data_IF_062445166595
#
_entry.id   IF_062445166595
#
_cell.length_a   1.000
_cell.length_b   1.000
_cell.length_c   1.000
_cell.angle_alpha   90.00
_cell.angle_beta   90.00
_cell.angle_gamma   90.00
#
_symmetry.space_group_name_H-M   'P 1'
#
loop_
_entity.id
_entity.type
_entity.pdbx_description
1 polymer ?
#
# COMPACT_ATOMS: atom_id res chain seq x y z
N UNK A 1 -21.29 -48.76 38.88
CA UNK A 1 -19.84 -48.50 38.60
C UNK A 1 -19.79 -48.27 37.26
N UNK A 2 -20.48 -48.31 36.29
CA UNK A 2 -20.33 -47.78 35.17
C UNK A 2 -21.35 -46.39 34.66
N UNK A 3 -21.91 -46.02 35.07
CA UNK A 3 -22.26 -44.58 35.89
C UNK A 3 -21.38 -43.88 35.92
N UNK A 4 -20.70 -43.62 36.80
CA UNK A 4 -18.95 -42.75 37.49
C UNK A 4 -18.17 -42.67 36.48
N UNK A 5 -17.90 -43.99 35.03
CA UNK A 5 -16.91 -44.02 34.01
C UNK A 5 -17.37 -43.00 33.38
N UNK A 6 -19.23 -42.78 32.98
CA UNK A 6 -19.53 -42.04 31.80
C UNK A 6 -19.42 -40.32 32.38
N UNK A 7 -19.44 -40.03 33.55
CA UNK A 7 -19.20 -38.88 34.03
C UNK A 7 -17.81 -38.40 33.92
N UNK A 8 -16.57 -39.02 34.52
CA UNK A 8 -15.52 -38.91 34.09
C UNK A 8 -14.84 -38.76 32.46
N UNK A 9 -15.76 -39.50 31.52
CA UNK A 9 -15.56 -39.00 30.64
C UNK A 9 -15.99 -38.09 29.89
N UNK A 10 -17.14 -37.48 30.26
CA UNK A 10 -17.68 -36.57 29.50
C UNK A 10 -16.64 -35.03 30.78
N UNK A 11 -16.53 -35.48 32.00
CA UNK A 11 -15.70 -34.12 32.22
C UNK A 11 -14.50 -34.10 31.28
N UNK A 12 -13.80 -35.11 31.83
CA UNK A 12 -12.44 -35.14 30.85
C UNK A 12 -12.40 -34.42 29.44
N UNK A 13 -13.69 -34.36 28.76
CA UNK A 13 -14.51 -33.97 27.50
C UNK A 13 -14.38 -32.66 27.94
N UNK A 14 -15.08 -32.18 28.65
CA UNK A 14 -14.72 -30.85 28.75
C UNK A 14 -13.98 -29.84 29.21
N UNK A 15 -13.07 -30.73 30.03
CA UNK A 15 -11.55 -29.84 30.02
C UNK A 15 -10.78 -30.07 28.86
N UNK A 16 -10.57 -30.60 28.00
CA UNK A 16 -9.99 -30.83 26.66
C UNK A 16 -10.57 -29.71 25.92
N UNK A 17 -11.87 -29.62 25.82
CA UNK A 17 -12.61 -28.45 25.11
C UNK A 17 -12.71 -26.76 25.98
N UNK A 18 -11.87 -26.78 27.17
CA UNK A 18 -11.36 -25.98 27.74
C UNK A 18 -10.42 -25.81 27.32
N UNK A 19 -9.56 -26.62 27.66
CA UNK A 19 -7.98 -26.03 26.89
C UNK A 19 -7.62 -26.37 25.12
N UNK A 20 -8.46 -26.61 24.24
CA UNK A 20 -8.40 -25.91 22.83
C UNK A 20 -9.29 -24.57 23.02
N UNK A 21 -9.80 -24.24 23.71
CA UNK A 21 -10.75 -22.85 23.80
C UNK A 21 -9.34 -21.74 23.79
N UNK A 22 -8.93 -22.57 24.61
CA UNK A 22 -7.52 -21.37 25.20
C UNK A 22 -6.54 -20.82 24.20
N UNK A 23 -6.46 -21.87 23.30
CA UNK A 23 -5.31 -21.41 22.26
C UNK A 23 -6.17 -20.22 21.04
N UNK A 24 -6.33 -19.18 21.99
CA UNK A 24 -6.65 -18.28 21.39
C UNK A 24 -5.50 -17.70 20.39
N UNK A 25 -6.00 -17.74 19.65
CA UNK A 25 -5.23 -16.70 18.24
C UNK A 25 -5.16 -15.44 19.05
N UNK A 26 -3.39 -15.22 19.06
CA UNK A 26 -3.56 -13.82 19.89
C UNK A 26 -3.78 -12.70 18.64
N UNK A 27 -5.59 -12.61 18.67
CA UNK A 27 -5.84 -11.22 17.74
C UNK A 27 -4.76 -9.72 18.72
N UNK A 28 -3.86 -9.48 17.90
CA UNK A 28 -2.85 -8.04 18.47
C UNK A 28 -3.85 -7.12 18.24
N UNK A 29 -4.81 -7.13 18.66
CA UNK A 29 -5.62 -5.58 18.64
C UNK A 29 -5.16 -4.83 19.84
N UNK A 30 -3.70 -4.49 20.06
CA UNK A 30 -3.10 -3.47 21.11
C UNK A 30 -3.93 -2.40 20.85
N UNK A 31 -4.40 -1.80 21.62
CA UNK A 31 -4.87 -0.77 22.15
C UNK A 31 -4.26 0.65 22.06
N UNK A 32 -5.00 1.27 21.64
CA UNK A 32 -4.02 2.45 20.53
C UNK A 32 -3.42 3.15 21.81
N UNK A 33 -2.43 3.87 21.99
CA UNK A 33 -1.69 4.59 23.09
C UNK A 33 -1.74 6.49 22.76
N UNK A 34 -2.01 6.40 22.14
CA UNK A 34 -2.36 8.10 21.28
C UNK A 34 -3.25 8.48 20.77
N UNK A 35 -3.78 9.46 21.56
CA UNK A 35 -5.36 9.83 20.46
C UNK A 35 -5.08 11.50 20.46
N UNK A 36 -5.43 11.39 19.01
CA UNK A 36 -5.96 12.85 18.51
C UNK A 36 -6.90 13.82 18.86
N UNK A 37 -7.13 14.80 19.77
CA UNK A 37 -8.69 15.42 20.10
C UNK A 37 -7.84 16.75 18.69
N UNK A 38 -8.57 16.95 17.95
CA UNK A 38 -8.89 17.90 17.09
C UNK A 38 -10.15 18.66 17.01
N UNK A 39 -9.89 19.97 16.50
CA UNK A 39 -11.04 20.92 15.97
C UNK A 39 -11.64 21.04 14.47
N UNK A 40 -10.73 20.88 13.59
CA UNK A 40 -10.61 21.22 12.59
C UNK A 40 -9.66 20.52 11.61
N UNK A 41 -9.83 19.73 10.44
CA UNK A 41 -8.72 18.75 9.74
C UNK A 41 -7.94 19.62 9.43
N UNK A 42 -8.06 21.28 8.68
CA UNK A 42 -7.23 22.02 8.46
C UNK A 42 -7.41 23.91 8.39
N UNK A 43 -6.96 24.52 8.49
CA UNK A 43 -7.05 25.48 8.66
C UNK A 43 -7.67 26.37 7.70
N UNK A 44 -8.36 27.60 8.19
CA UNK A 44 -9.59 28.03 7.50
C UNK A 44 -8.63 29.25 6.17
N UNK A 45 -9.00 28.66 5.24
CA UNK A 45 -8.18 29.18 3.86
C UNK A 45 -6.98 28.81 3.41
N UNK A 46 -6.44 27.67 4.36
CA UNK A 46 -5.22 26.80 3.61
C UNK A 46 -5.99 25.62 3.07
N UNK A 47 -5.10 25.15 2.28
CA UNK A 47 -5.18 23.96 1.86
C UNK A 47 -4.57 22.58 2.32
N UNK A 48 -3.56 23.06 3.22
CA UNK A 48 -2.71 21.67 3.90
C UNK A 48 -4.17 21.15 5.13
N UNK A 49 -3.72 19.61 5.34
CA UNK A 49 -4.63 18.86 5.72
C UNK A 49 -3.28 18.50 7.09
N UNK A 50 -3.74 19.70 8.28
CA UNK A 50 -2.62 19.49 9.21
C UNK A 50 -2.93 18.13 10.21
N UNK A 51 -4.35 17.48 10.09
CA UNK A 51 -4.46 16.36 11.07
C UNK A 51 -4.04 15.63 10.27
N UNK A 52 -4.45 15.12 9.18
CA UNK A 52 -3.82 14.02 8.41
C UNK A 52 -2.53 14.70 8.45
N UNK A 53 -1.09 15.18 8.47
CA UNK A 53 0.20 14.91 8.52
C UNK A 53 0.30 14.93 9.81
N UNK A 54 -0.43 15.44 11.14
CA UNK A 54 -0.28 14.71 12.10
C UNK A 54 -0.46 13.57 12.85
N UNK A 55 -1.63 12.60 11.86
CA UNK A 55 -2.10 11.53 11.82
C UNK A 55 -0.40 10.32 10.96
N UNK A 56 -0.23 10.66 10.03
CA UNK A 56 0.90 10.45 9.43
C UNK A 56 2.37 10.31 10.26
N UNK A 57 2.69 11.36 11.08
CA UNK A 57 3.96 11.39 11.76
C UNK A 57 3.39 10.35 13.36
N UNK A 58 2.53 10.18 13.74
CA UNK A 58 2.12 9.53 14.87
C UNK A 58 2.48 7.61 13.92
N UNK A 59 1.92 7.83 13.09
CA UNK A 59 1.60 6.53 12.33
C UNK A 59 3.42 6.08 11.85
N UNK A 60 4.23 6.69 11.52
CA UNK A 60 5.14 6.83 11.20
C UNK A 60 6.50 6.22 12.59
N UNK A 61 5.29 6.62 13.79
CA UNK A 61 6.59 6.09 15.11
C UNK A 61 6.21 5.05 15.38
N UNK A 62 5.33 3.95 14.68
CA UNK A 62 5.12 2.38 14.62
C UNK A 62 3.87 2.24 15.70
N UNK A 63 2.76 3.59 15.95
CA UNK A 63 1.92 3.52 17.07
C UNK A 63 0.59 4.16 15.93
N UNK A 64 -0.43 3.03 16.45
CA UNK A 64 -1.93 3.87 15.97
C UNK A 64 -2.29 4.90 16.69
N UNK A 65 -3.45 5.33 16.31
CA UNK A 65 -3.94 6.43 16.77
C UNK A 65 -5.88 6.74 16.49
N UNK A 66 -6.06 6.99 17.95
CA UNK A 66 -7.50 7.30 18.22
C UNK A 66 -7.78 8.36 18.11
N UNK A 67 -8.89 9.07 17.13
CA UNK A 67 -8.82 10.63 16.40
C UNK A 67 -10.19 10.59 16.87
N UNK A 68 -10.63 12.06 18.05
CA UNK A 68 -11.75 12.50 18.63
C UNK A 68 -11.86 14.18 17.64
N UNK A 69 -13.16 14.48 17.38
CA UNK A 69 -12.76 15.74 17.04
C UNK A 69 -13.91 16.28 18.82
N UNK A 70 -13.63 17.77 18.76
CA UNK A 70 -13.54 18.34 19.87
C UNK A 70 -15.02 18.62 20.21
N UNK A 71 -15.89 18.51 19.42
CA UNK A 71 -17.32 18.83 19.33
C UNK A 71 -18.17 17.40 19.51
N UNK A 72 -17.46 16.19 19.87
CA UNK A 72 -17.81 14.97 20.14
C UNK A 72 -17.13 14.30 21.11
N UNK A 73 -15.99 15.53 21.84
CA UNK A 73 -15.58 15.09 23.10
C UNK A 73 -16.09 15.51 24.42
N UNK A 74 -16.49 13.97 25.17
CA UNK A 74 -17.17 14.13 25.88
C UNK A 74 -16.04 13.77 27.54
N UNK A 75 -16.40 13.66 28.48
CA UNK A 75 -15.66 13.10 29.77
C UNK A 75 -15.28 11.87 29.66
N UNK A 76 -14.94 10.84 28.22
CA UNK A 76 -14.49 9.70 28.25
C UNK A 76 -13.17 9.67 29.22
N UNK A 77 -12.60 8.64 29.45
CA UNK A 77 -11.35 8.41 30.02
C UNK A 77 -10.33 8.62 29.45
N UNK A 78 -9.88 9.84 28.81
CA UNK A 78 -8.38 9.89 28.67
C UNK A 78 -7.43 9.12 29.14
N UNK A 79 -7.42 9.16 30.48
CA UNK A 79 -6.71 8.12 31.29
C UNK A 79 -6.19 6.79 30.80
N UNK A 80 -6.83 6.17 29.49
CA UNK A 80 -6.39 5.01 29.14
C UNK A 80 -5.01 5.48 27.84
N UNK A 81 -5.07 6.34 27.30
CA UNK A 81 -4.09 6.64 27.00
C UNK A 81 -2.64 6.97 27.03
N UNK A 82 -1.66 7.03 27.24
CA UNK A 82 -0.13 7.35 27.32
C UNK A 82 0.07 9.01 26.81
N UNK A 83 -0.60 9.00 25.44
CA UNK A 83 -0.29 10.20 24.83
C UNK A 83 -1.16 10.99 24.19
N UNK A 84 -1.18 12.41 24.48
CA UNK A 84 -2.33 13.22 24.22
C UNK A 84 -1.54 14.05 23.12
N UNK A 85 -2.63 14.36 21.74
CA UNK A 85 -2.40 15.13 20.98
C UNK A 85 -3.69 15.98 20.73
N UNK A 86 -3.30 17.28 21.06
CA UNK A 86 -4.11 18.31 20.92
C UNK A 86 -4.16 19.39 19.66
N UNK A 87 -5.13 19.24 18.27
CA UNK A 87 -4.77 19.87 17.23
C UNK A 87 -5.81 21.22 17.36
N UNK A 88 -5.18 22.38 17.38
CA UNK A 88 -6.53 23.59 16.75
C UNK A 88 -6.26 24.32 16.25
N UNK A 89 -6.47 23.90 14.70
CA UNK A 89 -6.08 24.91 13.36
C UNK A 89 -7.17 25.89 14.30
N UNK A 90 -8.25 26.30 14.40
CA UNK A 90 -9.00 26.98 14.25
C UNK A 90 -9.18 27.77 15.89
N UNK A 91 -9.88 29.01 16.10
CA UNK A 91 -10.00 29.60 17.34
C UNK A 91 -11.23 28.98 17.54
N UNK A 92 -11.73 28.31 17.40
CA UNK A 92 -13.47 27.50 18.33
C UNK A 92 -13.59 27.06 19.68
N UNK A 93 -14.12 27.20 20.51
CA UNK A 93 -14.81 27.33 21.98
C UNK A 93 -14.15 25.82 22.02
N UNK A 94 -13.27 26.31 23.37
CA UNK A 94 -13.02 24.60 24.32
C UNK A 94 -14.31 23.82 25.40
N UNK A 95 -14.64 22.68 25.20
CA UNK A 95 -15.25 22.21 25.78
C UNK A 95 -15.34 22.79 27.17
N UNK A 96 -16.88 22.62 27.70
CA UNK A 96 -16.68 22.97 29.34
C UNK A 96 -15.92 22.03 30.14
N UNK A 97 -14.72 22.04 30.79
CA UNK A 97 -13.97 21.38 32.00
C UNK A 97 -12.66 20.52 31.53
N UNK A 98 -12.70 21.16 29.68
CA UNK A 98 -11.48 20.33 28.86
C UNK A 98 -10.38 20.40 29.90
N UNK A 99 -10.12 21.52 30.11
CA UNK A 99 -8.76 21.99 30.56
C UNK A 99 -8.38 21.36 31.88
N UNK A 100 -9.29 21.05 32.78
CA UNK A 100 -9.33 20.52 34.27
C UNK A 100 -8.80 19.00 33.93
N UNK A 101 -9.74 18.17 32.43
CA UNK A 101 -9.64 16.68 32.85
C UNK A 101 -7.83 16.83 31.82
N UNK A 102 -7.23 18.23 31.28
CA UNK A 102 -5.92 17.77 30.72
C UNK A 102 -4.84 18.11 32.34
N UNK A 103 -4.98 19.03 32.97
CA UNK A 103 -4.35 19.27 34.27
C UNK A 103 -4.38 17.93 34.64
N UNK A 104 -5.78 17.32 35.06
CA UNK A 104 -5.47 15.12 35.62
C UNK A 104 -4.77 14.52 34.91
N UNK A 105 -4.22 14.76 33.42
CA UNK A 105 -3.95 13.41 32.61
C UNK A 105 -2.69 13.60 33.03
N UNK A 106 -2.24 11.97 33.06
CA UNK A 106 -1.18 11.68 33.47
C UNK A 106 0.15 11.18 32.35
N UNK A 107 -0.55 11.07 31.36
CA UNK A 107 0.34 11.09 30.07
C UNK A 107 1.09 12.07 30.06
N UNK A 108 1.86 11.63 28.66
CA UNK A 108 2.02 13.36 27.83
C UNK A 108 1.45 13.92 27.26
N UNK A 109 0.96 15.47 26.67
CA UNK A 109 0.61 16.03 26.16
C UNK A 109 1.45 16.84 25.12
N UNK A 110 0.70 17.16 23.84
CA UNK A 110 1.18 18.11 22.48
C UNK A 110 0.24 18.64 22.12
N UNK A 111 0.14 19.59 22.53
CA UNK A 111 -0.51 20.85 21.92
C UNK A 111 -0.17 21.55 21.32
N UNK A 112 -0.99 21.87 19.81
CA UNK A 112 -0.55 22.17 18.37
C UNK A 112 -1.34 23.09 17.86
N UNK A 113 -0.99 24.50 17.62
CA UNK A 113 -1.56 25.76 17.20
C UNK A 113 -1.85 26.49 17.99
N UNK A 114 -3.46 27.06 18.08
CA UNK A 114 -4.32 27.97 18.15
C UNK A 114 -5.03 27.97 19.76
N UNK A 115 -5.46 28.34 20.53
CA UNK A 115 -6.04 28.28 21.64
C UNK A 115 -5.02 27.84 23.22
N UNK A 116 -3.72 27.86 23.18
CA UNK A 116 -3.40 27.20 24.05
C UNK A 116 -3.15 27.70 25.70
N UNK A 117 -4.11 26.86 26.43
CA UNK A 117 -4.79 27.83 27.96
C UNK A 117 -3.12 27.78 28.26
N UNK A 118 -3.31 29.29 29.32
CA UNK A 118 -2.47 29.57 30.18
C UNK A 118 -2.05 28.74 31.35
N UNK A 119 -3.20 28.73 31.36
CA UNK A 119 -3.30 27.01 33.04
C UNK A 119 -2.19 25.66 32.59
N UNK A 120 -2.32 25.51 31.64
CA UNK A 120 -1.26 24.42 31.15
C UNK A 120 0.43 24.73 31.35
N UNK A 121 0.27 26.21 31.24
CA UNK A 121 1.63 26.56 31.06
C UNK A 121 2.74 25.81 31.78
N UNK A 122 2.43 25.47 33.17
CA UNK A 122 3.27 25.32 34.14
C UNK A 122 3.39 23.70 34.57
N UNK A 123 2.30 23.14 33.77
CA UNK A 123 2.25 21.25 33.35
C UNK A 123 4.04 20.86 33.12
N UNK A 124 4.18 19.80 34.00
CA UNK A 124 5.58 19.42 33.35
C UNK A 124 5.96 18.45 31.90
N UNK A 125 4.40 18.08 32.30
CA UNK A 125 3.98 16.93 30.85
C UNK A 125 3.36 17.44 29.42
N UNK A 126 3.75 18.73 29.10
CA UNK A 126 3.16 19.12 28.22
C UNK A 126 4.47 19.74 27.59
N UNK A 127 3.64 19.73 26.12
CA UNK A 127 5.01 20.23 24.70
C UNK A 127 3.99 21.06 24.09
N UNK A 128 3.93 21.97 23.82
CA UNK A 128 3.76 23.39 22.60
C UNK A 128 4.26 23.63 21.65
N UNK A 129 3.48 23.42 20.67
CA UNK A 129 3.70 23.67 18.83
C UNK A 129 2.99 24.37 18.51
N UNK A 130 3.34 25.96 18.07
CA UNK A 130 2.51 27.04 17.71
C UNK A 130 1.97 26.81 15.67
N UNK A 131 3.13 26.10 15.44
CA UNK A 131 2.13 25.75 13.93
C UNK A 131 3.20 24.94 13.15
N UNK A 132 2.95 24.32 12.28
CA UNK A 132 3.96 23.53 11.37
C UNK A 132 3.09 23.72 10.22
N UNK A 133 3.69 23.50 8.77
CA UNK A 133 3.99 23.20 7.46
C UNK A 133 4.53 21.96 7.01
N UNK A 134 4.11 21.64 5.80
CA UNK A 134 4.88 20.45 4.98
C UNK A 134 5.65 21.23 4.06
N UNK A 135 5.32 22.38 3.81
CA UNK A 135 6.03 23.27 2.73
C UNK A 135 7.91 23.80 3.32
N UNK A 136 7.47 23.80 4.71
CA UNK A 136 9.06 24.00 5.25
C UNK A 136 9.28 23.24 6.39
N UNK A 137 10.70 23.12 6.62
CA UNK A 137 11.59 22.51 7.76
C UNK A 137 10.98 22.02 9.22
N UNK A 138 9.06 22.65 9.30
CA UNK A 138 8.56 22.53 10.52
C UNK A 138 7.82 21.61 11.11
N UNK A 139 7.59 20.75 9.42
CA UNK A 139 6.83 19.94 9.22
C UNK A 139 7.70 18.24 9.91
N UNK A 140 9.26 18.43 9.70
CA UNK A 140 10.02 17.55 9.62
C UNK A 140 10.60 17.49 10.92
N UNK A 141 10.66 19.27 11.96
CA UNK A 141 11.41 19.47 13.04
C UNK A 141 9.81 18.37 14.13
N UNK A 142 8.69 18.86 14.06
CA UNK A 142 7.69 18.38 14.41
C UNK A 142 7.32 17.01 14.32
N UNK A 143 7.84 16.19 13.24
CA UNK A 143 8.28 14.97 12.87
C UNK A 143 9.20 14.16 13.91
N UNK A 144 10.26 14.67 13.86
CA UNK A 144 11.50 14.47 14.93
C UNK A 144 11.00 14.12 16.35
N UNK A 145 10.59 15.95 16.50
CA UNK A 145 10.23 15.68 17.68
C UNK A 145 8.90 14.86 18.62
N UNK A 146 7.75 14.32 17.73
CA UNK A 146 6.64 13.37 17.66
C UNK A 146 7.29 11.97 17.94
N UNK A 147 8.21 11.71 17.25
CA UNK A 147 9.17 10.42 17.58
C UNK A 147 9.87 9.88 19.14
N UNK A 148 10.67 11.36 19.33
CA UNK A 148 11.29 11.54 20.30
C UNK A 148 10.52 11.45 21.80
N UNK A 149 9.06 12.06 21.55
CA UNK A 149 8.18 11.84 22.27
C UNK A 149 7.52 10.91 22.78
N UNK A 150 7.17 9.75 21.63
CA UNK A 150 6.27 8.70 21.67
C UNK A 150 7.34 7.33 22.16
N UNK A 151 8.43 7.57 21.39
CA UNK A 151 9.58 6.48 21.58
C UNK A 151 10.75 6.65 22.42
N UNK A 152 11.07 7.92 23.46
CA UNK A 152 11.12 8.45 24.33
C UNK A 152 13.06 7.85 23.70
N UNK A 153 13.55 8.40 22.44
CA UNK A 153 14.66 8.02 21.64
C UNK A 153 14.49 8.94 20.88
N UNK A 154 15.95 9.32 20.18
CA UNK A 154 16.05 10.03 19.04
C UNK A 154 15.37 8.81 17.65
N UNK A 155 15.44 9.26 16.20
CA UNK A 155 14.84 8.66 15.07
C UNK A 155 16.97 8.52 15.02
N UNK A 156 16.92 6.81 15.34
CA UNK A 156 18.38 7.32 15.43
C UNK A 156 18.95 6.89 13.53
N UNK A 157 18.29 5.97 13.01
CA UNK A 157 17.95 6.04 11.06
C UNK A 157 17.14 5.66 10.41
N UNK A 158 16.24 6.76 9.65
CA UNK A 158 15.67 6.02 8.43
C UNK A 158 15.96 5.46 7.11
N UNK A 159 15.13 4.72 7.10
CA UNK A 159 15.30 4.11 6.01
C UNK A 159 15.03 4.10 4.25
N UNK A 160 15.85 4.39 3.36
CA UNK A 160 15.46 4.83 2.07
C UNK A 160 15.12 3.72 1.16
N UNK A 161 14.63 3.01 1.10
CA UNK A 161 14.61 2.23 -0.18
C UNK A 161 14.10 2.58 -2.05
N UNK A 162 15.03 2.23 -2.82
CA UNK A 162 14.49 2.38 -4.05
C UNK A 162 13.05 1.67 -4.41
N UNK A 163 12.44 2.14 -5.55
CA UNK A 163 10.91 1.90 -5.62
C UNK A 163 10.66 1.86 -6.88
N UNK A 164 10.39 0.73 -8.09
CA UNK A 164 9.80 1.12 -9.14
C UNK A 164 8.74 0.67 -9.15
N UNK A 165 7.41 1.30 -9.39
CA UNK A 165 6.27 2.09 -9.55
C UNK A 165 5.42 1.63 -10.33
N UNK A 166 3.52 1.38 -10.34
CA UNK A 166 3.54 1.27 -10.96
C UNK A 166 3.91 -0.23 -12.61
N UNK A 167 4.04 -1.19 -11.91
CA UNK A 167 4.69 -2.49 -12.97
C UNK A 167 3.56 -3.05 -13.19
N UNK A 168 3.28 -2.54 -14.54
CA UNK A 168 1.92 -3.34 -15.29
C UNK A 168 2.56 -4.22 -16.26
N UNK A 169 1.29 -5.36 -16.71
CA UNK A 169 2.08 -6.04 -17.73
C UNK A 169 1.92 -5.78 -18.99
N UNK A 170 1.51 -4.35 -19.46
CA UNK A 170 2.03 -3.86 -20.63
C UNK A 170 3.26 -3.10 -20.84
N UNK A 171 3.86 -2.90 -19.57
CA UNK A 171 5.35 -2.20 -19.98
C UNK A 171 6.39 -2.77 -20.66
N UNK A 172 6.94 -2.12 -21.36
CA UNK A 172 8.52 -2.73 -21.95
C UNK A 172 8.98 -3.54 -21.02
N UNK A 173 8.93 -4.78 -21.52
CA UNK A 173 9.44 -5.96 -20.96
C UNK A 173 11.21 -5.53 -21.26
N UNK A 174 11.58 -5.39 -22.23
CA UNK A 174 13.32 -5.36 -22.36
C UNK A 174 13.19 -4.05 -22.03
N UNK A 175 13.37 -2.60 -21.92
CA UNK A 175 13.40 -2.01 -21.24
C UNK A 175 12.94 -2.29 -19.65
N UNK A 176 12.23 -2.89 -18.84
CA UNK A 176 12.27 -2.81 -17.32
C UNK A 176 13.09 -4.51 -17.15
N UNK A 177 13.74 -5.31 -17.78
CA UNK A 177 14.94 -6.25 -17.50
C UNK A 177 15.84 -5.00 -17.42
N UNK A 178 16.41 -3.85 -18.60
CA UNK A 178 17.45 -3.36 -18.46
C UNK A 178 17.72 -2.35 -16.87
N UNK A 179 16.73 -2.07 -17.08
CA UNK A 179 16.17 -1.63 -15.19
C UNK A 179 16.54 -2.69 -13.82
N UNK A 180 16.57 -3.79 -14.14
CA UNK A 180 16.67 -4.55 -13.27
C UNK A 180 17.75 -4.59 -13.38
N UNK A 181 18.86 -5.09 -14.68
CA UNK A 181 20.09 -5.51 -14.78
C UNK A 181 21.04 -4.63 -13.68
N UNK A 182 20.75 -3.02 -14.35
CA UNK A 182 21.84 -2.17 -13.86
C UNK A 182 21.56 -1.77 -12.65
N UNK A 183 20.37 -1.93 -12.08
CA UNK A 183 20.31 -2.67 -10.32
C UNK A 183 21.03 -3.76 -10.12
N UNK A 184 21.13 -4.58 -10.04
CA UNK A 184 21.57 -5.39 -9.82
C UNK A 184 23.64 -5.71 -9.56
N UNK A 185 23.51 -4.95 -11.19
CA UNK A 185 25.06 -4.48 -11.39
C UNK A 185 25.86 -3.52 -10.68
N UNK A 186 25.26 -2.00 -10.18
CA UNK A 186 25.31 -1.36 -9.24
C UNK A 186 25.20 -1.92 -8.01
N UNK A 187 24.71 -3.07 -7.71
CA UNK A 187 24.12 -3.76 -6.22
C UNK A 187 23.37 -3.37 -5.35
N UNK A 188 22.17 -2.45 -6.03
CA UNK A 188 21.36 -1.47 -5.82
C UNK A 188 19.49 -2.35 -5.53
N UNK A 189 19.67 -2.82 -3.93
CA UNK A 189 18.47 -3.82 -3.61
C UNK A 189 16.98 -2.95 -4.12
N UNK A 190 15.56 -3.12 -4.73
CA UNK A 190 15.20 -2.41 -5.04
C UNK A 190 13.83 -3.35 -4.95
N UNK A 191 12.52 -2.34 -4.85
CA UNK A 191 11.13 -2.97 -4.53
C UNK A 191 10.52 -2.42 -5.91
N UNK A 192 9.36 -3.50 -6.55
CA UNK A 192 8.39 -3.13 -7.48
C UNK A 192 7.30 -3.15 -7.05
N UNK A 193 6.42 -2.38 -7.18
CA UNK A 193 5.10 -1.86 -6.82
C UNK A 193 4.28 -2.53 -7.86
N UNK A 194 3.33 -3.69 -7.76
CA UNK A 194 3.01 -4.51 -9.03
C UNK A 194 1.96 -3.89 -9.06
N UNK A 195 1.38 -3.65 -10.23
CA UNK A 195 -0.84 -3.34 -10.44
C UNK A 195 -1.17 -4.98 -10.19
N UNK A 196 -2.33 -4.69 -9.70
CA UNK A 196 -2.94 -6.00 -9.57
C UNK A 196 -3.63 -6.56 -10.94
N UNK A 197 -3.65 -7.46 -11.23
CA UNK A 197 -4.24 -7.96 -12.69
C UNK A 197 -5.69 -8.98 -12.44
N UNK A 198 -6.30 -9.05 -12.96
CA UNK A 198 -7.74 -9.62 -12.20
C UNK A 198 -8.76 -10.57 -13.26
N UNK A 199 -7.74 -10.27 -14.70
CA UNK A 199 -8.47 -10.84 -15.92
C UNK A 199 -7.30 -11.52 -16.66
N UNK A 200 -8.00 -12.47 -17.96
CA UNK A 200 -6.51 -12.79 -19.17
C UNK A 200 -5.21 -13.26 -18.25
N UNK A 201 -5.12 -14.00 -17.26
CA UNK A 201 -4.45 -14.99 -16.22
C UNK A 201 -3.65 -15.79 -17.35
N UNK A 202 -4.60 -16.45 -18.16
CA UNK A 202 -3.77 -17.46 -18.91
C UNK A 202 -3.27 -16.88 -20.27
N UNK A 203 -3.07 -15.84 -20.47
CA UNK A 203 -2.55 -15.00 -21.97
C UNK A 203 -1.26 -15.59 -21.85
N UNK A 204 -0.56 -15.97 -22.47
CA UNK A 204 1.47 -15.48 -22.84
C UNK A 204 2.10 -14.11 -22.43
N UNK A 205 1.39 -13.45 -22.92
CA UNK A 205 1.60 -11.87 -22.08
C UNK A 205 1.79 -11.95 -20.51
N UNK A 206 1.24 -12.36 -19.59
CA UNK A 206 0.46 -12.17 -18.14
C UNK A 206 1.82 -13.76 -17.95
N UNK A 207 2.21 -14.92 -18.37
CA UNK A 207 3.28 -15.74 -18.20
C UNK A 207 4.43 -14.96 -18.24
N UNK A 208 4.91 -14.37 -19.93
CA UNK A 208 5.82 -13.06 -19.81
C UNK A 208 6.14 -12.70 -18.78
N UNK A 209 5.47 -11.58 -18.22
CA UNK A 209 5.54 -10.72 -17.22
C UNK A 209 6.06 -10.95 -15.91
N UNK A 210 5.51 -12.44 -15.84
CA UNK A 210 5.63 -13.05 -14.32
C UNK A 210 6.96 -13.68 -14.11
N UNK A 211 7.24 -13.97 -15.54
CA UNK A 211 8.60 -14.64 -15.79
C UNK A 211 9.78 -13.22 -15.46
N UNK A 212 9.55 -12.08 -16.42
CA UNK A 212 9.71 -10.81 -15.71
C UNK A 212 9.81 -10.69 -14.50
N UNK A 213 8.76 -10.99 -13.77
CA UNK A 213 8.64 -10.41 -12.01
C UNK A 213 9.78 -11.49 -11.00
N UNK A 214 9.90 -12.70 -11.73
CA UNK A 214 10.62 -13.98 -11.15
C UNK A 214 12.07 -13.25 -11.43
N UNK A 215 12.19 -13.06 -12.60
CA UNK A 215 13.45 -12.57 -12.67
C UNK A 215 13.92 -11.27 -11.94
N UNK A 216 13.29 -10.54 -11.71
CA UNK A 216 13.28 -9.26 -10.46
C UNK A 216 13.17 -9.97 -9.35
N UNK A 217 12.94 -10.88 -8.67
CA UNK A 217 12.88 -11.52 -7.59
C UNK A 217 14.57 -12.29 -7.54
N UNK A 218 14.64 -12.73 -8.43
CA UNK A 218 16.28 -13.60 -8.57
C UNK A 218 17.27 -12.65 -8.36
N UNK A 219 16.92 -11.34 -8.67
CA UNK A 219 18.01 -10.32 -8.69
C UNK A 219 17.90 -9.65 -7.36
N UNK A 220 17.37 -9.76 -6.64
CA UNK A 220 17.22 -9.09 -5.25
C UNK A 220 15.95 -7.97 -4.88
N UNK A 221 15.15 -7.79 -6.01
CA UNK A 221 13.79 -6.97 -5.81
C UNK A 221 12.85 -8.01 -5.13
N UNK A 222 12.34 -7.31 -4.41
CA UNK A 222 10.68 -7.54 -3.28
C UNK A 222 9.86 -6.93 -4.10
N UNK A 223 8.67 -7.68 -3.99
CA UNK A 223 7.49 -7.39 -4.50
C UNK A 223 6.47 -6.94 -3.67
N UNK A 224 5.95 -6.07 -4.32
CA UNK A 224 4.74 -5.41 -3.34
C UNK A 224 3.90 -5.38 -4.23
N UNK A 225 2.19 -5.78 -4.00
CA UNK A 225 1.27 -4.73 -4.44
C UNK A 225 0.76 -3.92 -4.60
N UNK A 226 0.37 -3.38 -5.29
CA UNK A 226 -0.02 -2.07 -5.72
C UNK A 226 -1.24 -1.97 -5.69
N UNK A 227 -1.77 -1.06 -4.79
CA UNK A 227 -3.71 -0.92 -4.50
C UNK A 227 -4.21 -0.09 -5.97
N UNK A 228 -4.51 -0.92 -6.72
CA UNK A 228 -4.94 -0.16 -7.82
C UNK A 228 -6.10 0.67 -7.85
N UNK A 229 -6.28 1.82 -7.97
CA UNK A 229 -7.52 2.71 -7.73
C UNK A 229 -8.26 2.16 -8.87
N UNK A 230 -9.44 1.40 -8.11
CA UNK A 230 -10.43 1.12 -9.53
C UNK A 230 -11.30 2.02 -9.90
N UNK A 231 -11.41 2.44 -11.19
CA UNK A 231 -12.18 3.70 -11.24
C UNK A 231 -13.90 3.79 -11.07
N UNK A 232 -13.97 4.37 -10.32
CA UNK A 232 -15.17 5.14 -9.83
C UNK A 232 -15.43 4.97 -8.51
N UNK A 233 -16.58 6.45 -8.66
CA UNK A 233 -17.34 6.96 -7.20
C UNK A 233 -17.73 5.74 -6.12
N UNK A 234 -17.37 5.46 -4.91
CA UNK A 234 -17.94 4.44 -3.98
C UNK A 234 -17.75 2.85 -4.33
N UNK A 235 -16.47 2.60 -4.58
CA UNK A 235 -16.29 1.13 -4.38
C UNK A 235 -16.13 0.36 -3.11
N UNK A 236 -17.53 -0.17 -2.49
CA UNK A 236 -17.06 -0.70 -1.45
C UNK A 236 -16.01 -1.52 -1.14
N UNK A 237 -15.19 -1.60 0.14
CA UNK A 237 -13.66 -1.66 0.52
C UNK A 237 -13.75 -3.23 0.44
N UNK A 238 -14.76 -3.79 0.24
CA UNK A 238 -14.65 -5.45 0.66
C UNK A 238 -14.48 -6.41 -1.22
N UNK A 239 -15.51 -4.94 -1.58
CA UNK A 239 -15.02 -5.71 -3.52
C UNK A 239 -13.41 -5.45 -3.92
N UNK A 240 -12.62 -4.25 -3.21
CA UNK A 240 -11.92 -4.15 -3.87
C UNK A 240 -10.60 -5.15 -2.83
N UNK A 241 -10.71 -5.08 -1.72
CA UNK A 241 -9.92 -6.19 -0.86
C UNK A 241 -9.85 -7.55 -1.87
N UNK A 242 -11.38 -8.09 -2.23
CA UNK A 242 -11.51 -9.69 -2.82
C UNK A 242 -10.68 -9.39 -4.39
N UNK A 243 -10.73 -8.11 -5.22
CA UNK A 243 -9.65 -8.20 -6.27
C UNK A 243 -8.59 -8.49 -5.75
N UNK A 244 -8.21 -7.80 -4.89
CA UNK A 244 -6.96 -8.02 -4.45
C UNK A 244 -5.76 -9.06 -4.28
N UNK A 245 -7.25 -9.66 -3.34
CA UNK A 245 -7.23 -11.28 -3.05
C UNK A 245 -6.57 -11.79 -4.24
N UNK A 246 -7.84 -11.70 -5.41
CA UNK A 246 -8.10 -12.56 -6.12
C UNK A 246 -6.44 -12.12 -7.53
N UNK A 247 -5.77 -11.21 -7.60
CA UNK A 247 -4.44 -10.57 -8.11
C UNK A 247 -3.10 -11.17 -6.91
N UNK A 248 -2.95 -11.58 -5.85
CA UNK A 248 -2.38 -12.31 -4.94
C UNK A 248 -2.43 -13.82 -5.58
N UNK A 249 -3.53 -14.28 -5.52
CA UNK A 249 -3.61 -15.40 -5.79
C UNK A 249 -2.60 -15.68 -7.38
N UNK A 250 -3.52 -14.92 -8.28
CA UNK A 250 -2.68 -14.99 -9.50
C UNK A 250 -1.45 -14.63 -9.67
N UNK A 251 -0.61 -13.91 -8.99
CA UNK A 251 0.75 -13.86 -8.76
C UNK A 251 1.49 -15.29 -8.61
N UNK A 252 0.95 -15.28 -7.05
CA UNK A 252 1.01 -16.96 -6.40
C UNK A 252 1.18 -17.81 -7.88
N UNK A 253 0.47 -18.01 -8.23
CA UNK A 253 0.16 -19.21 -9.07
C UNK A 253 1.16 -19.17 -10.04
N UNK A 254 1.97 -18.23 -10.68
CA UNK A 254 2.97 -18.39 -11.55
C UNK A 254 4.21 -17.51 -10.38
N UNK A 255 4.50 -18.00 -8.64
CA UNK A 255 5.34 -18.13 -8.38
C UNK A 255 6.25 -16.67 -8.30
N UNK A 256 5.04 -15.76 -8.42
CA UNK A 256 6.01 -14.38 -8.00
C UNK A 256 5.01 -14.16 -6.42
N UNK A 257 5.68 -13.35 -5.33
CA UNK A 257 5.38 -13.43 -4.21
C UNK A 257 5.05 -12.19 -3.73
N UNK A 258 3.95 -11.16 -3.54
CA UNK A 258 3.50 -9.96 -3.04
C UNK A 258 3.67 -9.64 -1.76
N UNK A 259 4.58 -9.56 -1.19
CA UNK A 259 4.56 -9.58 0.59
C UNK A 259 4.42 -7.95 1.45
N UNK A 260 4.18 -7.57 0.56
CA UNK A 260 2.88 -5.64 1.12
C UNK A 260 2.13 -5.53 0.36
N UNK A 261 1.70 -4.05 0.67
CA UNK A 261 0.93 -3.12 -0.42
C UNK A 261 1.26 -2.07 -0.12
N UNK A 262 1.07 -1.26 -1.52
CA UNK A 262 0.90 0.24 -1.09
C UNK A 262 -0.93 1.02 -1.28
N UNK A 263 -0.87 1.77 -0.98
CA UNK A 263 -1.84 2.47 -0.63
C UNK A 263 -2.04 4.31 -1.08
N UNK A 264 -3.03 4.43 -1.72
CA UNK A 264 -2.96 6.08 -1.49
C UNK A 264 -3.41 6.24 -0.09
N UNK A 265 -3.07 7.59 0.57
CA UNK A 265 -3.06 8.02 2.19
C UNK A 265 -4.85 7.94 2.07
N UNK A 266 -5.62 8.85 1.16
CA UNK A 266 -7.08 8.88 1.31
C UNK A 266 -7.90 7.20 2.15
N UNK A 267 -7.06 6.30 1.88
CA UNK A 267 -7.23 4.60 2.10
C UNK A 267 -7.33 4.79 3.46
N UNK A 268 -6.46 5.50 4.53
CA UNK A 268 -6.30 5.19 5.92
C UNK A 268 -7.97 5.72 6.48
N UNK A 269 -8.35 6.63 5.95
CA UNK A 269 -10.00 6.87 6.42
C UNK A 269 -10.95 6.28 5.74
N UNK A 270 -10.92 5.19 5.12
CA UNK A 270 -12.06 4.54 4.63
C UNK A 270 -12.49 3.50 5.69
N UNK A 271 -13.38 3.22 6.68
CA UNK A 271 -14.05 2.40 7.45
C UNK A 271 -13.81 1.17 7.05
N UNK A 272 -14.57 0.70 5.67
CA UNK A 272 -14.73 0.01 4.98
C UNK A 272 -13.86 -0.59 4.09
N UNK A 273 -12.48 0.20 4.30
CA UNK A 273 -11.09 -0.55 3.61
C UNK A 273 -10.11 -0.97 4.60
N UNK A 274 -10.20 -0.79 5.99
CA UNK A 274 -9.40 -1.25 7.12
C UNK A 274 -9.20 -2.71 7.50
N UNK A 275 -9.85 -2.96 6.61
CA UNK A 275 -9.23 -4.76 6.43
C UNK A 275 -8.30 -4.62 5.36
N UNK A 276 -8.41 -4.46 4.48
CA UNK A 276 -7.16 -4.38 3.28
C UNK A 276 -6.27 -3.24 3.44
N UNK A 277 -6.00 -2.25 4.00
CA UNK A 277 -5.35 -1.80 4.66
C UNK A 277 -4.48 -1.71 5.41
N UNK A 278 -4.51 -2.83 6.41
CA UNK A 278 -4.11 -3.47 7.31
C UNK A 278 -3.96 -4.64 7.65
N UNK A 279 -4.16 -5.14 5.75
CA UNK A 279 -3.52 -6.75 5.79
C UNK A 279 -1.96 -6.85 6.37
N UNK A 280 -1.07 -5.91 5.47
CA UNK A 280 0.49 -6.41 6.46
C UNK A 280 0.21 -5.61 7.30
N UNK A 281 1.70 -5.69 8.03
CA UNK A 281 2.53 -5.43 9.30
C UNK A 281 3.59 -3.98 8.70
N UNK A 282 3.49 -3.88 7.39
CA UNK A 282 4.14 -2.25 6.85
C UNK A 282 3.35 -2.24 5.76
N UNK A 283 3.58 -0.87 5.69
CA UNK A 283 2.87 -0.09 4.67
C UNK A 283 3.38 0.78 4.18
N UNK A 284 3.63 1.37 2.49
CA UNK A 284 4.22 2.33 1.61
C UNK A 284 2.87 2.63 1.52
N UNK A 285 2.70 4.15 1.80
CA UNK A 285 1.79 5.44 1.56
C UNK A 285 2.25 5.98 0.58
N UNK A 286 1.37 6.69 -0.60
CA UNK A 286 1.11 6.99 -1.76
C UNK A 286 0.64 8.43 -1.41
N UNK A 287 1.36 9.67 -1.35
CA UNK A 287 0.74 11.00 -1.27
C UNK A 287 -0.51 11.00 -2.13
N UNK A 288 -1.90 11.35 -1.45
CA UNK A 288 -3.01 11.76 -2.62
C UNK A 288 -2.82 13.50 -2.64
N UNK A 289 -2.67 13.88 -4.11
CA UNK A 289 -2.80 15.39 -4.42
C UNK A 289 -4.00 15.84 -3.39
N UNK A 290 -5.23 15.44 -3.03
CA UNK A 290 -5.80 15.58 -1.78
C UNK A 290 -7.00 14.36 -1.39
N UNK A 291 -6.98 14.54 -0.21
CA UNK A 291 -7.53 13.36 0.75
C UNK A 291 -8.88 13.43 0.87
N UNK A 292 -9.66 14.90 0.44
CA UNK A 292 -10.43 15.55 0.64
C UNK A 292 -10.84 16.17 2.25
N UNK A 293 -12.25 16.01 2.83
CA UNK A 293 -12.69 16.44 3.71
C UNK A 293 -12.31 15.20 4.97
N UNK A 294 -11.32 15.37 5.77
CA UNK A 294 -11.69 14.49 6.90
C UNK A 294 -12.52 15.14 8.20
N UNK A 295 -13.87 14.46 8.05
CA UNK A 295 -14.79 14.97 9.22
C UNK A 295 -15.56 14.06 9.51
N UNK A 296 -15.05 13.69 10.76
CA UNK A 296 -15.52 12.17 11.58
C UNK A 296 -15.85 12.22 13.12
N UNK A 297 -16.72 12.04 13.89
CA UNK A 297 -16.60 12.59 15.32
C UNK A 297 -15.32 11.92 16.02
N UNK A 298 -15.17 10.22 15.56
CA UNK A 298 -14.32 9.36 16.23
C UNK A 298 -13.86 8.59 15.11
N UNK A 299 -12.53 8.50 15.13
CA UNK A 299 -11.82 7.29 13.98
C UNK A 299 -10.46 6.89 14.85
N UNK A 300 -10.09 5.59 13.95
CA UNK A 300 -9.18 4.83 14.73
C UNK A 300 -8.38 4.48 13.79
N UNK A 301 -7.50 4.31 13.92
CA UNK A 301 -6.19 3.60 12.89
C UNK A 301 -5.04 3.03 13.84
N UNK A 302 -5.49 1.39 13.42
CA UNK A 302 -4.10 0.79 14.04
C UNK A 302 -2.43 0.82 13.65
N UNK A 303 -1.89 0.88 14.51
CA UNK A 303 -0.52 0.95 14.12
C UNK A 303 0.23 -0.06 13.06
N UNK A 304 1.52 0.41 12.49
CA UNK A 304 1.98 -0.56 12.02
C UNK A 304 3.63 -0.49 12.27
N UNK A 305 4.41 -1.54 11.86
CA UNK A 305 5.19 -1.77 12.00
C UNK A 305 6.59 -0.91 11.33
N UNK A 306 6.37 -0.67 10.37
CA UNK A 306 6.70 0.56 9.54
C UNK A 306 5.88 1.59 8.31
N UNK A 307 5.86 2.59 8.41
CA UNK A 307 5.33 3.46 7.38
C UNK A 307 6.12 3.50 7.00
N UNK A 308 6.02 3.69 5.50
CA UNK A 308 7.17 4.28 4.52
C UNK A 308 6.70 4.90 3.50
N UNK A 309 7.10 6.09 3.55
CA UNK A 309 6.74 7.14 2.44
C UNK A 309 7.09 6.79 0.76
N UNK A 310 5.91 6.61 0.07
CA UNK A 310 6.30 6.97 -1.04
C UNK A 310 6.56 8.34 -2.17
N UNK A 311 8.16 8.61 -2.37
CA UNK A 311 8.33 9.96 -2.75
C UNK A 311 8.51 9.31 -4.50
N UNK A 312 7.56 9.77 -5.38
CA UNK A 312 8.06 10.31 -6.84
C UNK A 312 9.23 10.56 -7.01
N UNK A 313 10.24 10.25 -7.58
CA UNK A 313 11.09 10.67 -8.50
C UNK A 313 11.08 11.30 -10.18
N UNK A 314 10.52 12.51 -10.15
CA UNK A 314 10.75 13.07 -11.36
C UNK A 314 11.76 13.85 -11.79
N UNK A 315 12.04 14.53 -13.14
CA UNK A 315 12.90 14.97 -13.94
C UNK A 315 13.18 16.35 -12.96
N UNK A 316 12.31 16.84 -12.51
CA UNK A 316 12.64 18.13 -12.05
C UNK A 316 12.62 18.40 -10.42
N UNK A 317 12.44 17.01 -9.79
CA UNK A 317 12.43 17.30 -8.59
C UNK A 317 13.96 17.05 -8.06
N UNK A 318 14.61 18.27 -7.14
CA UNK A 318 16.21 17.72 -6.21
C UNK A 318 15.34 17.42 -4.68
N UNK A 319 16.16 16.77 -4.32
CA UNK A 319 15.91 15.95 -3.17
C UNK A 319 17.04 16.71 -2.40
N UNK A 320 17.23 16.97 -0.94
CA UNK A 320 18.45 16.93 -0.04
C UNK A 320 18.03 16.09 1.07
N UNK A 321 19.60 15.72 1.71
CA UNK A 321 19.07 14.70 2.48
C UNK A 321 18.41 15.01 3.71
N UNK A 322 18.82 16.24 4.24
CA UNK A 322 17.90 16.69 5.47
C UNK A 322 16.46 16.75 5.56
N UNK A 323 15.69 16.19 4.43
CA UNK A 323 14.49 16.25 3.90
C UNK A 323 13.90 15.06 3.90
N UNK A 324 15.22 13.79 3.79
CA UNK A 324 14.71 12.63 4.37
C UNK A 324 14.82 12.56 6.06
N UNK A 325 13.53 12.35 6.73
CA UNK A 325 13.10 12.26 7.91
C UNK A 325 12.91 11.52 8.65
N UNK A 326 12.25 10.19 7.76
CA UNK A 326 11.20 9.16 8.12
C UNK A 326 11.76 7.89 6.94
N UNK A 327 11.62 6.83 7.13
CA UNK A 327 11.15 5.64 5.93
C UNK A 327 10.73 5.92 5.32
N UNK A 328 11.56 6.25 4.14
CA UNK A 328 11.03 6.22 2.75
C UNK A 328 11.32 5.62 1.42
N UNK A 329 10.49 5.59 0.60
CA UNK A 329 10.81 4.50 -0.91
C UNK A 329 10.39 5.89 -1.97
N UNK A 330 11.94 6.22 -2.59
CA UNK A 330 11.99 7.02 -3.67
C UNK A 330 11.65 6.16 -4.92
N UNK A 331 10.76 6.40 -5.67
CA UNK A 331 9.26 5.63 -6.64
C UNK A 331 10.11 6.25 -7.93
N UNK A 332 10.09 5.50 -8.83
CA UNK A 332 10.07 5.98 -10.62
C UNK A 332 9.38 4.94 -10.89
N UNK A 333 8.55 5.59 -11.86
CA UNK A 333 7.48 5.01 -13.00
C UNK A 333 8.23 4.11 -13.50
N UNK A 334 7.69 2.90 -13.76
CA UNK A 334 7.94 1.97 -14.72
C UNK A 334 8.31 1.92 -16.06
N UNK A 335 7.02 3.28 -16.45
CA UNK A 335 7.53 3.60 -17.81
C UNK A 335 8.63 4.94 -18.15
N UNK A 336 9.35 5.43 -17.09
CA UNK A 336 10.40 6.16 -16.88
C UNK A 336 11.41 5.16 -17.79
N UNK A 337 11.93 6.60 -18.66
CA UNK A 337 12.96 6.00 -20.05
C UNK A 337 14.28 5.64 -19.29
N UNK A 338 15.08 4.24 -19.74
CA UNK A 338 16.04 3.70 -19.02
C UNK A 338 17.67 5.22 -18.88
N UNK A 339 17.72 5.76 -19.69
CA UNK A 339 18.42 6.91 -19.40
C UNK A 339 18.33 7.88 -18.22
N UNK A 340 17.00 7.88 -18.24
CA UNK A 340 15.93 8.78 -17.32
C UNK A 340 16.37 8.64 -15.73
N UNK A 341 15.94 6.88 -15.92
CA UNK A 341 16.12 6.39 -14.25
C UNK A 341 17.36 6.51 -13.93
N UNK A 342 18.30 5.55 -14.42
CA UNK A 342 19.91 5.67 -14.38
C UNK A 342 20.34 7.39 -14.15
N UNK A 343 19.94 8.63 -14.48
CA UNK A 343 20.26 9.74 -14.42
C UNK A 343 19.28 10.07 -13.40
N UNK A 344 18.69 9.72 -12.74
CA UNK A 344 18.12 10.15 -11.17
C UNK A 344 18.47 9.02 -9.87
N UNK A 345 18.88 7.99 -10.55
CA UNK A 345 19.53 7.60 -9.29
C UNK A 345 20.86 7.71 -9.02
N UNK A 346 21.52 8.22 -9.89
CA UNK A 346 22.99 8.92 -9.67
C UNK A 346 23.10 10.19 -9.37
N UNK A 347 21.58 10.82 -10.00
CA UNK A 347 21.78 12.25 -8.63
C UNK A 347 21.55 11.83 -7.40
N UNK A 348 20.60 11.12 -6.92
CA UNK A 348 20.55 10.48 -5.21
C UNK A 348 21.68 10.09 -4.73
N UNK A 349 22.78 9.11 -5.44
CA UNK A 349 23.78 8.73 -4.88
C UNK A 349 25.26 9.99 -4.86
N UNK A 350 24.90 10.72 -5.79
CA UNK A 350 25.60 12.05 -5.82
C UNK A 350 25.41 12.68 -4.74
N UNK A 351 23.92 12.95 -4.18
CA UNK A 351 23.69 13.38 -2.57
C UNK A 351 24.30 12.90 -2.19
N UNK A 352 24.69 12.16 -1.40
CA UNK A 352 25.03 11.31 -0.78
C UNK A 352 24.40 10.02 0.21
N UNK A 353 22.59 9.84 -0.47
CA UNK A 353 21.74 9.04 -0.33
C UNK A 353 22.03 7.52 -0.91
N UNK A 354 21.86 6.63 0.39
CA UNK A 354 22.25 5.43 -0.13
C UNK A 354 21.00 4.52 0.00
N UNK A 355 20.77 3.39 -0.39
CA UNK A 355 19.35 2.95 -0.52
C UNK A 355 20.11 1.64 0.45
N UNK A 356 18.59 1.33 1.36
CA UNK A 356 18.81 0.25 2.82
C UNK A 356 18.47 -1.15 1.82
N UNK A 357 18.99 -1.98 2.22
CA UNK A 357 18.86 -3.55 2.41
C UNK A 357 17.23 -3.94 2.16
N UNK A 358 16.66 -4.14 1.23
CA UNK A 358 14.86 -4.55 1.24
C UNK A 358 14.82 -5.69 1.79
N UNK A 359 16.19 -6.71 1.99
CA UNK A 359 16.14 -8.09 2.55
C UNK A 359 15.64 -7.73 4.27
N UNK A 360 16.72 -7.11 4.50
CA UNK A 360 16.30 -6.67 5.97
C UNK A 360 14.76 -6.02 6.51
N UNK A 361 13.90 -5.88 5.39
CA UNK A 361 12.23 -5.88 5.50
C UNK A 361 11.85 -6.08 5.70
N UNK A 362 11.44 -6.93 7.12
CA UNK A 362 10.61 -8.21 7.36
C UNK A 362 9.40 -7.88 6.94
N UNK A 363 8.49 -8.32 6.73
CA UNK A 363 7.03 -7.90 5.98
C UNK A 363 6.23 -9.54 6.64
N UNK A 364 5.02 -9.19 6.67
CA UNK A 364 4.15 -10.14 6.60
C UNK A 364 2.62 -9.42 6.36
N UNK A 365 1.90 -10.08 5.46
CA UNK A 365 0.71 -10.23 5.08
C UNK A 365 -0.52 -11.35 4.68
N UNK A 366 -1.45 -10.87 5.25
CA UNK A 366 -2.60 -11.82 5.06
C UNK A 366 -3.71 -11.02 4.47
N UNK A 367 -3.90 -11.65 3.24
CA UNK A 367 -5.15 -11.68 2.15
C UNK A 367 -5.35 -12.80 1.30
N UNK A 368 -7.26 -12.78 1.66
CA UNK A 368 -7.63 -13.91 1.28
C UNK A 368 -7.31 -14.80 1.61
N UNK A 369 -7.26 -14.90 3.09
CA UNK A 369 -6.68 -16.87 3.99
C UNK A 369 -5.43 -17.04 3.08
N UNK A 370 -4.80 -16.03 2.64
CA UNK A 370 -3.29 -16.88 2.24
C UNK A 370 -2.24 -15.26 3.31
N UNK A 371 -1.48 -16.04 4.28
CA UNK A 371 -0.49 -15.44 5.09
C UNK A 371 1.15 -15.53 3.71
N UNK A 372 1.43 -14.29 3.45
CA UNK A 372 2.81 -14.46 2.99
C UNK A 372 3.85 -13.33 3.99
N UNK A 373 4.67 -14.16 4.15
CA UNK A 373 5.88 -13.46 4.96
C UNK A 373 6.94 -13.31 4.51
N UNK A 374 8.30 -12.43 4.24
CA UNK A 374 9.33 -12.42 4.18
C UNK A 374 10.73 -11.75 5.25
N UNK A 375 11.55 -13.01 4.93
CA UNK A 375 12.16 -12.89 6.92
C UNK A 375 13.10 -13.46 6.06
N UNK A 376 14.68 -12.32 6.56
CA UNK A 376 15.93 -12.87 6.13
C UNK A 376 16.09 -13.94 4.84
N UNK A 377 15.67 -12.96 3.57
CA UNK A 377 15.55 -12.95 2.60
C UNK A 377 14.93 -14.75 1.98
N UNK A 378 13.91 -15.13 2.77
CA UNK A 378 12.83 -16.10 2.62
C UNK A 378 11.61 -15.78 2.80
N UNK A 379 10.88 -16.40 1.52
CA UNK A 379 9.60 -16.08 1.53
C UNK A 379 9.24 -17.47 2.21
N UNK A 380 7.61 -16.90 2.86
CA UNK A 380 6.94 -18.16 3.34
C UNK A 380 5.67 -18.05 3.10
N UNK A 381 5.05 -18.39 2.54
CA UNK A 381 3.55 -18.79 1.66
C UNK A 381 3.05 -19.93 2.60
N UNK A 382 2.05 -19.66 3.60
CA UNK A 382 1.31 -19.93 4.77
C UNK A 382 2.68 -21.19 5.73
N UNK A 383 3.68 -20.45 5.85
CA UNK A 383 4.29 -21.05 6.73
C UNK A 383 5.72 -22.27 6.08
N UNK A 384 5.39 -22.07 4.75
CA UNK A 384 6.22 -22.68 3.60
C UNK A 384 7.05 -21.98 2.94
N UNK A 385 8.40 -22.52 2.79
CA UNK A 385 9.66 -22.04 2.51
C UNK A 385 9.01 -22.11 0.63
N UNK A 386 9.47 -20.92 0.09
CA UNK A 386 8.65 -21.08 -1.40
C UNK A 386 9.47 -20.47 -2.63
N UNK A 387 10.83 -19.80 -2.05
CA UNK A 387 11.91 -18.88 -3.15
C UNK A 387 12.82 -19.44 -3.34
N UNK A 388 13.40 -21.11 -2.83
CA UNK A 388 14.61 -21.80 -3.28
C UNK A 388 14.25 -22.29 -4.35
N UNK A 389 12.53 -22.84 -4.60
CA UNK A 389 12.15 -23.27 -6.22
C UNK A 389 12.45 -22.62 -7.26
N UNK A 390 13.08 -21.38 -7.25
CA UNK A 390 13.14 -20.52 -8.74
C UNK A 390 14.47 -20.25 -8.74
N UNK A 391 15.61 -21.06 -8.53
CA UNK A 391 17.24 -20.66 -7.93
C UNK A 391 17.92 -21.42 -9.87
N UNK A 392 16.97 -21.79 -10.24
CA UNK A 392 17.42 -22.33 -11.62
C UNK A 392 16.50 -22.10 -12.73
N UNK A 393 15.88 -20.78 -12.87
CA UNK A 393 15.02 -20.55 -14.66
C UNK A 393 16.71 -19.37 -14.67
N UNK A 394 17.62 -19.28 -15.53
CA UNK A 394 18.27 -18.53 -16.23
C UNK A 394 16.84 -17.77 -17.50
N UNK A 395 16.32 -16.44 -16.93
CA UNK A 395 16.10 -15.67 -18.05
C UNK A 395 16.54 -15.46 -19.18
N UNK A 396 16.57 -16.32 -20.64
CA UNK A 396 16.98 -16.27 -21.38
C UNK A 396 16.98 -14.88 -22.53
N UNK A 397 18.27 -14.73 -22.22
CA UNK A 397 18.52 -13.55 -23.18
C UNK A 397 19.66 -13.54 -23.64
N UNK A 398 18.85 -14.56 -24.26
CA UNK A 398 19.94 -14.77 -25.85
C UNK A 398 18.73 -15.19 -26.71
N UNK A 399 18.73 -14.66 -28.08
CA UNK A 399 18.57 -14.43 -29.12
C UNK A 399 19.33 -15.61 -29.84
N UNK A 400 18.18 -16.65 -30.33
CA UNK A 400 19.01 -18.03 -30.87
C UNK A 400 18.46 -17.91 -32.09
N UNK A 401 19.40 -17.59 -33.43
CA UNK A 401 18.96 -17.59 -34.20
C UNK A 401 18.85 -19.30 -34.78
N UNK A 402 17.87 -19.92 -34.20
CA UNK A 402 17.21 -20.99 -34.55
C UNK A 402 16.58 -20.84 -36.13
N UNK A 403 16.80 -22.22 -37.36
CA UNK A 403 15.67 -22.01 -38.44
C UNK A 403 14.47 -21.42 -38.22
N UNK A 404 13.60 -20.46 -38.49
CA UNK A 404 12.23 -19.97 -38.58
C UNK A 404 12.05 -21.36 -39.44
N UNK A 405 11.12 -21.92 -38.94
CA UNK A 405 10.16 -22.96 -39.42
C UNK A 405 8.95 -22.01 -39.70
N UNK A 406 8.59 -20.99 -41.02
CA UNK A 406 7.51 -20.20 -41.27
C UNK A 406 6.47 -21.64 -40.94
N UNK A 407 5.71 -20.97 -39.69
CA UNK A 407 4.43 -21.58 -39.77
C UNK A 407 3.75 -20.71 -40.67
N UNK A 408 3.36 -21.47 -42.07
CA UNK A 408 2.78 -20.26 -43.39
C UNK A 408 1.55 -20.17 -42.82
N UNK A 409 0.54 -19.32 -41.86
CA UNK A 409 -0.36 -18.50 -41.57
C UNK A 409 -1.08 -18.00 -43.39
N UNK A 410 -1.01 -18.49 -44.39
CA UNK A 410 -1.69 -17.94 -46.01
C UNK A 410 -2.43 -19.00 -46.04
N UNK A 411 -2.28 -19.96 -45.50
CA UNK A 411 -3.87 -21.22 -46.32
C UNK A 411 -4.41 -20.68 -44.78
N UNK A 412 -4.40 -20.39 -44.27
CA UNK A 412 -5.32 -20.59 -42.50
C UNK A 412 -6.85 -19.17 -42.92
N UNK A 413 -5.63 -18.20 -43.37
CA UNK A 413 -6.56 -16.63 -43.69
C UNK A 413 -7.01 -17.01 -45.25
N UNK A 414 -6.55 -17.75 -46.23
CA UNK A 414 -7.11 -17.96 -47.18
C UNK A 414 -8.38 -18.66 -47.20
N UNK A 415 -8.53 -19.66 -46.60
CA UNK A 415 -9.88 -20.31 -45.97
C UNK A 415 -10.86 -19.62 -45.21
N UNK A 416 -10.69 -18.82 -44.54
CA UNK A 416 -11.43 -17.87 -43.53
C UNK A 416 -11.73 -16.55 -45.13
N UNK A 417 -10.91 -15.86 -45.96
CA UNK A 417 -11.39 -15.02 -46.50
C UNK A 417 -12.58 -15.44 -47.92
N UNK A 418 -11.83 -16.88 -47.96
CA UNK A 418 -12.61 -17.50 -49.12
C UNK A 418 -14.17 -17.83 -48.49
N UNK A 419 -14.58 -18.24 -47.12
CA UNK A 419 -15.73 -17.88 -46.99
C UNK A 419 -16.34 -17.12 -46.70
N UNK A 420 -15.86 -15.88 -46.05
CA UNK A 420 -16.06 -14.53 -45.59
C UNK A 420 -16.89 -14.25 -47.60
N UNK A 421 -15.73 -14.16 -48.75
CA UNK A 421 -15.86 -13.93 -49.59
C UNK A 421 -17.45 -14.86 -50.41
N UNK A 422 -17.61 -15.76 -50.23
CA UNK A 422 -18.69 -16.55 -50.65
C UNK A 422 -20.00 -16.41 -50.00
N UNK A 423 -19.97 -15.73 -48.42
CA UNK A 423 -21.36 -14.81 -47.96
C UNK A 423 -21.95 -13.74 -48.56
N UNK A 424 -20.38 -13.22 -48.74
CA UNK A 424 -20.79 -11.99 -49.29
C UNK A 424 -21.39 -11.93 -50.75
N UNK A 425 -21.35 -13.03 -51.65
CA UNK A 425 -21.49 -12.66 -52.79
C UNK A 425 -22.86 -13.60 -52.80
N UNK A 426 -23.03 -14.52 -51.51
CA UNK A 426 -24.86 -14.74 -51.42
C UNK A 426 -25.25 -13.92 -51.22
N UNK A 427 -25.29 -12.33 -50.17
CA UNK A 427 -25.52 -11.83 -50.17
C UNK A 427 -26.55 -10.50 -51.29
N UNK A 428 -24.91 -10.48 -52.05
CA UNK A 428 -25.52 -9.42 -53.60
C UNK A 428 -26.36 -10.80 -54.35
N UNK A 429 -26.19 -11.85 -54.38
CA UNK A 429 -27.35 -12.79 -55.34
C UNK A 429 -28.55 -12.24 -54.89
N UNK A 430 -28.95 -12.72 -53.39
CA UNK A 430 -29.95 -11.97 -52.63
C UNK A 430 -30.62 -10.52 -53.05
N UNK A 431 -30.02 -9.84 -53.08
CA UNK A 431 -30.09 -8.22 -53.28
C UNK A 431 -30.39 -8.04 -54.64
N UNK A 432 -29.73 -8.73 -55.69
CA UNK A 432 -30.01 -8.64 -56.89
C UNK A 432 -31.62 -8.92 -57.52
N UNK A 433 -31.53 -10.31 -56.69
CA UNK A 433 -33.09 -11.04 -56.77
C UNK A 433 -33.93 -10.24 -55.88
N UNK A 434 -33.38 -9.31 -55.30
CA UNK A 434 -34.89 -8.63 -54.20
C UNK A 434 -35.23 -7.07 -55.42
N UNK A 435 -33.53 -6.70 -55.99
CA UNK A 435 -34.02 -6.01 -57.27
C UNK A 435 -34.93 -5.97 -58.33
N UNK A 436 -34.74 -7.17 -58.39
CA UNK A 436 -35.22 -8.18 -60.18
C UNK A 436 -36.61 -8.12 -59.69
N UNK A 437 -37.12 -8.45 -58.34
CA UNK A 437 -38.44 -8.54 -57.92
C UNK A 437 -38.82 -7.33 -57.72
N UNK A 438 -38.67 -6.97 -57.04
CA UNK A 438 -39.04 -5.34 -57.25
C UNK A 438 -39.01 -4.58 -58.68
N UNK A 439 -38.39 -4.67 -59.57
CA UNK A 439 -38.66 -3.92 -60.63
C UNK A 439 -39.94 -4.69 -61.36
N UNK A 440 -40.05 -5.68 -61.37
CA UNK A 440 -41.25 -6.82 -62.29
C UNK A 440 -42.49 -6.40 -61.26
N UNK A 441 -42.33 -5.99 -59.88
CA UNK A 441 -43.60 -5.15 -58.96
C UNK A 441 -44.06 -3.99 -59.34
N UNK A 442 -42.79 -3.23 -59.83
CA UNK A 442 -43.38 -1.33 -59.62
C UNK A 442 -43.24 -1.21 -61.24
N UNK A 443 -43.02 -1.94 -62.03
CA UNK A 443 -42.67 -1.40 -63.60
C UNK A 443 -43.11 -2.49 -64.54
N UNK A 444 -44.70 -2.65 -64.92
CA UNK A 444 -45.35 -3.31 -65.66
C UNK A 444 -45.39 -1.87 -66.76
#
# INVERSE_FOLDING_TARGET
>A
MMSKIKKIQILILLISISIFAFNGVKVRAEENKVLIIYDSYKEFGLEENKLNLLVQTILGTGNGVDIVNIDSYSKESIDKYKFLFVLYNNSSELPDGFIQDLLRFKGRIVWIGKNFDKLLENKQNIKYISNFSSKDESYNVLRKDIYKVINDREWDKQSVYLLIDEVYPFVDLGEFIKKIDFLYDQGIPFICSVMPVYENQDFDAMKRFCEVLRYAQSKGGKIILHSSIMKGNDIPGKDVQDKMSLAQQIYIKYGVYPVAIDIPESLLYKEDYKELVHCGNNIFIEKDNNIGVIDFKKYSIDGFDKVIDKIDITNDYIYEPSQITYDAAFSFNSDLEFDSFKAGIKHIIDKRISFNDVESLNTTMKLGGIELRSENSNILLNNEVVNEQNSSSKASSQGNSGEIEAIDIGNANGRIIKITIGVCVVFFIIVLISRRIERKKFFK
#
